data_IF_793358029100
#
_entry.id   IF_793358029100
#
_cell.length_a   1.000
_cell.length_b   1.000
_cell.length_c   1.000
_cell.angle_alpha   90.00
_cell.angle_beta   90.00
_cell.angle_gamma   90.00
#
_symmetry.space_group_name_H-M   'P 1'
#
loop_
_entity.id
_entity.type
_entity.pdbx_description
1 polymer ?
#
# COMPACT_ATOMS: atom_id res chain seq x y z
N UNK A 1 -68.45 18.36 -30.06
CA UNK A 1 -67.09 19.30 -30.07
C UNK A 1 -67.30 20.20 -28.59
N UNK A 2 -66.57 19.43 -27.12
CA UNK A 2 -66.78 20.45 -25.96
C UNK A 2 -64.83 20.28 -25.37
N UNK A 3 -64.58 21.48 -25.37
CA UNK A 3 -63.61 22.09 -25.20
C UNK A 3 -63.09 21.88 -23.45
N UNK A 4 -62.29 20.91 -23.19
CA UNK A 4 -62.03 20.82 -21.72
C UNK A 4 -61.28 22.02 -21.09
N UNK A 5 -61.45 22.52 -20.01
CA UNK A 5 -61.06 23.89 -19.87
C UNK A 5 -59.41 23.50 -19.20
N UNK A 6 -58.93 24.57 -19.43
CA UNK A 6 -57.51 24.35 -18.85
C UNK A 6 -57.62 24.30 -17.61
N UNK A 7 -58.22 24.17 -16.43
CA UNK A 7 -57.88 23.00 -15.30
C UNK A 7 -58.06 21.69 -15.44
N UNK A 8 -58.22 20.79 -16.69
CA UNK A 8 -58.80 19.78 -16.82
C UNK A 8 -57.22 18.93 -16.93
N UNK A 9 -56.46 19.88 -17.56
CA UNK A 9 -54.94 19.87 -18.06
C UNK A 9 -54.09 19.38 -17.20
N UNK A 10 -54.03 20.36 -16.25
CA UNK A 10 -53.07 20.54 -15.31
C UNK A 10 -52.81 19.56 -14.20
N UNK A 11 -54.74 18.76 -13.96
CA UNK A 11 -54.63 17.70 -12.88
C UNK A 11 -54.10 16.41 -13.71
N UNK A 12 -54.12 16.12 -14.89
CA UNK A 12 -54.00 14.71 -15.66
C UNK A 12 -52.45 14.60 -15.51
N UNK A 13 -51.34 16.17 -15.63
CA UNK A 13 -50.41 16.11 -15.59
C UNK A 13 -49.76 15.80 -14.37
N UNK A 14 -50.34 16.06 -13.46
CA UNK A 14 -49.54 15.63 -11.97
C UNK A 14 -49.80 14.14 -11.71
N UNK A 15 -50.93 13.44 -12.00
CA UNK A 15 -51.81 12.20 -11.89
C UNK A 15 -50.17 11.39 -12.40
N UNK A 16 -50.13 11.77 -13.84
CA UNK A 16 -49.18 11.14 -14.79
C UNK A 16 -47.93 11.19 -14.23
N UNK A 17 -47.82 11.95 -13.15
CA UNK A 17 -45.99 12.67 -12.74
C UNK A 17 -45.96 11.88 -11.11
N UNK A 18 -47.13 12.13 -10.43
CA UNK A 18 -47.03 10.95 -9.37
C UNK A 18 -46.92 9.29 -9.93
N UNK A 19 -47.51 8.60 -10.71
CA UNK A 19 -47.62 7.36 -11.29
C UNK A 19 -45.96 7.28 -11.96
N UNK A 20 -45.62 7.97 -12.53
CA UNK A 20 -43.92 7.43 -12.79
C UNK A 20 -42.68 7.73 -12.02
N UNK A 21 -43.41 8.73 -10.86
CA UNK A 21 -42.12 8.40 -9.53
C UNK A 21 -42.61 7.43 -8.61
N UNK A 22 -44.10 7.26 -8.33
CA UNK A 22 -44.15 5.89 -7.42
C UNK A 22 -43.85 4.31 -8.36
N UNK A 23 -43.71 4.45 -9.84
CA UNK A 23 -43.58 3.63 -10.32
C UNK A 23 -41.85 3.66 -10.12
N UNK A 24 -41.27 4.24 -10.34
CA UNK A 24 -39.57 4.47 -10.55
C UNK A 24 -38.62 4.19 -8.80
N UNK A 25 -39.09 4.64 -7.60
CA UNK A 25 -39.53 4.93 -6.26
C UNK A 25 -39.61 3.24 -6.05
N UNK A 26 -40.68 2.87 -6.47
CA UNK A 26 -41.34 1.05 -6.25
C UNK A 26 -40.24 -0.01 -6.54
N UNK A 27 -39.35 0.71 -7.75
CA UNK A 27 -38.36 -0.45 -8.65
C UNK A 27 -37.26 0.04 -7.72
N UNK A 28 -36.89 0.94 -7.18
CA UNK A 28 -35.88 1.46 -6.40
C UNK A 28 -35.64 0.81 -5.48
N UNK A 29 -36.94 0.40 -4.44
CA UNK A 29 -37.03 -0.06 -3.10
C UNK A 29 -37.67 -1.56 -3.63
N UNK A 30 -37.74 -2.25 -4.62
CA UNK A 30 -38.38 -3.87 -4.66
C UNK A 30 -37.18 -4.29 -5.37
N UNK A 31 -36.35 -3.49 -5.69
CA UNK A 31 -35.08 -4.28 -6.55
C UNK A 31 -33.38 -3.93 -5.41
N UNK A 32 -33.80 -3.73 -4.13
CA UNK A 32 -33.17 -3.66 -3.28
C UNK A 32 -32.82 -5.05 -2.31
N UNK A 33 -33.10 -6.35 -3.56
CA UNK A 33 -32.58 -7.40 -3.59
C UNK A 33 -30.91 -7.35 -3.28
N UNK A 34 -30.71 -7.75 -1.65
CA UNK A 34 -29.60 -7.89 -1.68
C UNK A 34 -29.07 -8.64 -2.67
N UNK A 35 -28.68 -8.54 -4.06
CA UNK A 35 -27.59 -9.67 -4.31
C UNK A 35 -26.51 -9.87 -2.95
N UNK A 36 -26.54 -10.91 -3.04
CA UNK A 36 -25.55 -12.01 -2.19
C UNK A 36 -24.53 -11.85 -2.67
N UNK A 37 -23.33 -11.19 -1.96
CA UNK A 37 -22.07 -11.02 -2.12
C UNK A 37 -21.40 -12.43 -2.96
N UNK A 38 -21.19 -12.47 -4.46
CA UNK A 38 -20.54 -13.32 -4.96
C UNK A 38 -20.09 -13.94 -3.73
N UNK A 39 -18.44 -13.32 -3.20
CA UNK A 39 -17.83 -14.17 -2.28
C UNK A 39 -18.20 -14.55 -0.85
N UNK A 40 -19.63 -14.31 -0.58
CA UNK A 40 -19.87 -14.93 0.89
C UNK A 40 -20.54 -16.39 -0.03
N UNK A 41 -20.93 -16.90 -0.81
CA UNK A 41 -21.70 -17.71 -1.72
C UNK A 41 -20.28 -19.14 -1.57
N UNK A 42 -19.27 -18.35 -2.40
CA UNK A 42 -17.88 -19.51 -2.69
C UNK A 42 -17.59 -19.50 -1.54
N UNK A 43 -17.25 -18.50 -0.51
CA UNK A 43 -16.56 -19.13 1.22
C UNK A 43 -17.76 -20.24 1.49
N UNK A 44 -19.07 -20.12 1.34
CA UNK A 44 -19.31 -21.06 2.24
C UNK A 44 -19.49 -22.15 1.51
N UNK A 45 -18.98 -22.46 0.23
CA UNK A 45 -18.39 -23.85 -0.60
C UNK A 45 -17.28 -24.07 0.31
N UNK A 46 -16.61 -23.50 0.05
CA UNK A 46 -14.97 -23.99 0.81
C UNK A 46 -15.21 -24.80 1.98
N UNK A 47 -16.14 -24.30 2.98
CA UNK A 47 -16.80 -24.94 4.05
C UNK A 47 -15.60 -24.86 5.03
N UNK A 48 -14.66 -23.79 5.02
CA UNK A 48 -13.63 -23.38 6.01
C UNK A 48 -14.89 -23.03 7.50
N UNK A 49 -14.18 -22.91 8.58
CA UNK A 49 -14.88 -22.30 9.56
C UNK A 49 -14.68 -20.82 9.96
N UNK A 50 -15.14 -19.90 10.65
CA UNK A 50 -15.51 -18.49 10.48
C UNK A 50 -14.25 -18.58 11.28
N UNK A 51 -13.38 -17.20 10.69
CA UNK A 51 -12.27 -16.91 11.69
C UNK A 51 -12.72 -15.81 13.05
N UNK A 52 -11.90 -16.13 13.84
CA UNK A 52 -12.10 -15.46 15.26
C UNK A 52 -11.95 -13.54 15.08
N UNK A 53 -12.68 -13.03 15.16
CA UNK A 53 -11.92 -11.53 15.10
C UNK A 53 -12.32 -10.65 16.18
N UNK A 54 -11.40 -10.09 17.09
CA UNK A 54 -10.89 -9.07 18.11
C UNK A 54 -10.98 -7.61 17.91
N UNK A 55 -12.34 -7.11 18.09
CA UNK A 55 -12.23 -5.54 17.73
C UNK A 55 -11.79 -4.55 19.19
N UNK A 56 -10.78 -3.98 19.62
CA UNK A 56 -10.71 -3.14 20.36
C UNK A 56 -10.31 -1.93 20.06
N UNK A 57 -11.50 -1.24 20.87
CA UNK A 57 -11.74 0.35 20.14
C UNK A 57 -13.65 0.02 19.72
N UNK A 58 -13.33 1.39 19.25
CA UNK A 58 -14.74 1.72 18.50
C UNK A 58 -14.94 1.66 17.33
N UNK A 59 -15.08 0.00 16.60
CA UNK A 59 -15.86 0.12 15.23
C UNK A 59 -17.54 0.02 15.03
N UNK A 60 -17.72 0.49 14.52
CA UNK A 60 -19.12 0.62 13.61
C UNK A 60 -19.61 -0.87 13.14
N UNK A 61 -20.81 -1.03 12.92
CA UNK A 61 -21.09 -2.20 12.71
C UNK A 61 -20.76 -2.35 11.16
N UNK A 62 -20.79 -1.49 10.01
CA UNK A 62 -20.19 -1.54 8.94
C UNK A 62 -18.92 -1.65 8.69
N UNK A 63 -17.98 -1.11 9.59
CA UNK A 63 -16.69 -1.32 9.75
C UNK A 63 -16.56 -2.49 9.80
N UNK A 64 -16.81 -3.36 10.75
CA UNK A 64 -16.67 -4.70 10.93
C UNK A 64 -17.07 -5.54 10.13
N UNK A 65 -17.92 -5.63 9.49
CA UNK A 65 -18.72 -6.23 8.49
C UNK A 65 -18.00 -6.52 7.03
N UNK A 66 -17.22 -5.07 6.94
CA UNK A 66 -16.03 -4.71 5.88
C UNK A 66 -14.95 -5.83 6.08
N UNK A 67 -14.77 -5.51 6.93
CA UNK A 67 -13.52 -6.22 7.33
C UNK A 67 -13.41 -7.58 7.18
N UNK A 68 -14.07 -7.82 7.76
CA UNK A 68 -14.78 -9.37 7.71
C UNK A 68 -14.95 -9.97 6.21
N UNK A 69 -15.47 -9.47 5.78
CA UNK A 69 -15.55 -9.74 4.07
C UNK A 69 -14.99 -9.62 3.12
N UNK A 70 -13.90 -8.55 3.54
CA UNK A 70 -12.35 -8.84 2.93
C UNK A 70 -11.70 -9.92 3.61
N UNK A 71 -11.47 -10.05 4.11
CA UNK A 71 -10.94 -11.52 4.51
C UNK A 71 -11.69 -12.53 3.92
N UNK A 72 -12.89 -12.94 4.07
CA UNK A 72 -13.11 -14.06 3.34
C UNK A 72 -13.17 -13.85 1.74
N UNK A 73 -12.77 -12.85 1.36
CA UNK A 73 -13.22 -12.62 -0.24
C UNK A 73 -11.60 -12.95 -0.10
N UNK A 74 -10.26 -12.71 0.34
CA UNK A 74 -8.77 -13.12 0.41
C UNK A 74 -8.45 -14.70 0.38
N UNK A 75 -9.68 -15.17 1.38
CA UNK A 75 -9.68 -16.61 1.74
C UNK A 75 -10.39 -17.18 0.66
N UNK A 76 -11.44 -16.91 -0.24
CA UNK A 76 -11.61 -17.72 -1.22
C UNK A 76 -10.48 -17.57 -2.58
N UNK A 77 -10.02 -16.30 -2.87
CA UNK A 77 -9.27 -15.76 -4.29
C UNK A 77 -7.66 -16.42 -4.00
N UNK A 78 -7.54 -16.58 -2.65
CA UNK A 78 -6.33 -17.72 -1.94
C UNK A 78 -6.21 -18.74 -2.16
N UNK A 79 -7.42 -19.35 -2.16
CA UNK A 79 -7.74 -20.89 -2.24
C UNK A 79 -7.67 -21.29 -3.31
N UNK A 80 -8.85 -20.48 -4.36
CA UNK A 80 -8.66 -21.06 -5.87
C UNK A 80 -7.23 -20.67 -6.57
N UNK A 81 -6.53 -19.56 -6.30
CA UNK A 81 -5.43 -19.06 -6.77
C UNK A 81 -4.18 -19.80 -6.23
N UNK A 82 -3.86 -20.10 -5.13
CA UNK A 82 -2.89 -20.63 -4.36
C UNK A 82 -2.82 -22.22 -3.99
N UNK A 83 -4.14 -22.58 -4.13
CA UNK A 83 -4.66 -24.32 -3.65
C UNK A 83 -4.64 -24.48 -2.25
N UNK A 84 -4.82 -23.32 -1.49
CA UNK A 84 -5.26 -23.45 0.21
C UNK A 84 -5.53 -22.56 0.76
N UNK A 85 -6.04 -22.61 1.85
CA UNK A 85 -7.15 -22.07 2.60
C UNK A 85 -6.85 -22.32 4.43
N UNK A 86 -6.83 -21.39 5.24
CA UNK A 86 -7.07 -21.46 6.61
C UNK A 86 -7.82 -20.88 7.33
N UNK A 87 -8.49 -20.75 8.27
CA UNK A 87 -9.27 -20.30 9.67
C UNK A 87 -8.64 -20.58 10.97
N UNK A 88 -7.25 -20.90 11.32
CA UNK A 88 -6.08 -21.31 12.24
C UNK A 88 -5.68 -20.10 12.27
N UNK A 89 -6.50 -19.09 12.94
CA UNK A 89 -5.94 -17.67 13.31
C UNK A 89 -6.93 -16.71 13.93
N UNK A 90 -6.34 -15.76 14.75
CA UNK A 90 -6.96 -14.80 14.80
C UNK A 90 -7.01 -13.74 14.55
N UNK A 91 -7.87 -12.85 14.31
CA UNK A 91 -7.55 -11.17 14.06
C UNK A 91 -7.58 -10.01 14.88
N UNK A 92 -6.61 -9.44 15.12
CA UNK A 92 -6.94 -8.41 16.20
C UNK A 92 -6.76 -7.10 15.77
N UNK A 93 -8.29 -6.38 15.26
CA UNK A 93 -8.26 -5.18 15.14
C UNK A 93 -8.48 -3.92 15.96
N UNK A 94 -7.61 -2.80 16.11
CA UNK A 94 -7.79 -1.77 16.94
C UNK A 94 -7.81 -0.43 15.92
N UNK A 95 -8.53 0.53 16.92
CA UNK A 95 -8.25 1.81 16.46
C UNK A 95 -7.29 2.69 17.13
N UNK A 96 -6.65 2.08 18.31
CA UNK A 96 -5.61 2.80 19.09
C UNK A 96 -4.35 1.79 18.62
N UNK A 97 -3.11 2.26 18.58
CA UNK A 97 -2.23 1.01 18.46
C UNK A 97 -1.59 1.08 19.93
N UNK A 98 -1.54 1.81 20.51
CA UNK A 98 -1.16 1.77 21.85
C UNK A 98 -2.38 0.99 22.82
N UNK A 99 -3.11 0.84 22.42
CA UNK A 99 -4.43 0.09 23.19
C UNK A 99 -3.98 -1.68 22.83
N UNK A 100 -3.60 -1.90 21.15
CA UNK A 100 -3.36 -2.70 20.19
C UNK A 100 -2.22 -3.92 21.14
N UNK A 101 -1.17 -2.74 21.43
CA UNK A 101 -0.13 -3.17 21.73
C UNK A 101 -0.07 -3.63 23.65
N UNK A 102 -0.71 -2.77 24.17
CA UNK A 102 -1.10 -3.25 25.66
C UNK A 102 -1.73 -4.71 25.55
N UNK A 103 -2.44 -4.73 24.56
CA UNK A 103 -3.68 -5.95 24.53
C UNK A 103 -2.54 -6.84 24.33
N UNK A 104 -1.67 -6.67 23.70
CA UNK A 104 -0.60 -8.01 23.04
C UNK A 104 0.13 -8.15 24.40
N UNK A 105 0.73 -7.55 24.57
CA UNK A 105 1.86 -7.77 25.85
C UNK A 105 1.09 -8.29 26.84
N UNK A 106 -0.34 -8.26 26.81
CA UNK A 106 -0.93 -8.78 27.89
C UNK A 106 -1.37 -10.43 27.68
N UNK A 107 -2.02 -10.97 26.15
CA UNK A 107 -2.09 -11.92 26.00
C UNK A 107 -0.51 -12.90 25.76
N UNK A 108 0.57 -11.96 25.44
CA UNK A 108 1.52 -12.90 25.23
C UNK A 108 2.50 -13.21 26.70
N UNK A 109 1.97 -12.36 27.70
CA UNK A 109 2.53 -12.46 29.25
C UNK A 109 4.07 -11.71 28.97
N UNK A 110 4.52 -11.37 27.70
CA UNK A 110 5.44 -9.79 27.62
C UNK A 110 5.12 -8.64 27.99
N UNK A 111 6.15 -8.63 29.35
CA UNK A 111 6.48 -7.03 30.23
C UNK A 111 7.31 -6.02 29.12
N UNK A 112 7.29 -6.80 27.48
CA UNK A 112 8.06 -5.44 26.70
C UNK A 112 7.42 -5.04 25.76
N UNK A 113 7.69 -3.64 25.60
CA UNK A 113 6.54 -3.23 24.45
C UNK A 113 7.21 -3.99 23.05
N UNK A 114 6.03 -4.50 22.07
CA UNK A 114 6.55 -4.69 20.89
C UNK A 114 6.19 -3.76 19.93
N UNK A 115 7.03 -2.92 19.85
CA UNK A 115 7.26 -1.42 18.67
C UNK A 115 6.51 -2.03 17.40
N UNK A 116 5.31 -2.35 17.35
CA UNK A 116 5.02 -2.22 16.20
C UNK A 116 4.51 -0.88 15.59
N UNK A 117 4.62 -0.88 14.26
CA UNK A 117 4.28 1.02 13.68
C UNK A 117 3.12 1.29 13.19
N UNK A 118 2.25 -0.10 12.91
CA UNK A 118 0.92 -0.06 12.07
C UNK A 118 -0.04 -1.35 12.31
N UNK A 119 0.46 -2.15 11.83
CA UNK A 119 0.34 -4.00 11.90
C UNK A 119 1.05 -4.99 11.65
N UNK A 120 0.59 -6.41 11.75
CA UNK A 120 1.40 -7.21 10.95
C UNK A 120 1.29 -8.60 11.54
N UNK A 121 1.65 -9.51 10.92
CA UNK A 121 1.35 -10.94 11.51
C UNK A 121 2.35 -11.61 12.61
N UNK A 122 1.80 -11.42 13.96
CA UNK A 122 2.13 -12.33 14.85
C UNK A 122 2.97 -13.85 14.55
N UNK A 123 3.86 -13.88 14.33
CA UNK A 123 4.45 -15.58 13.92
C UNK A 123 4.70 -16.58 14.73
N UNK A 124 4.57 -16.37 16.06
CA UNK A 124 4.15 -16.84 17.24
C UNK A 124 2.76 -17.46 17.31
N UNK A 125 1.94 -16.93 17.43
CA UNK A 125 0.58 -17.07 17.58
C UNK A 125 -0.52 -17.30 16.40
N UNK A 126 -0.16 -16.91 14.94
CA UNK A 126 -0.84 -17.08 14.07
C UNK A 126 -1.97 -16.18 14.40
N UNK A 127 -1.55 -14.87 14.45
CA UNK A 127 -2.31 -14.19 14.40
C UNK A 127 -1.97 -12.66 13.41
N UNK A 128 -3.20 -12.16 13.17
CA UNK A 128 -3.62 -10.52 12.25
C UNK A 128 -3.52 -9.79 13.36
N UNK A 129 -2.42 -8.57 13.37
CA UNK A 129 -2.62 -7.36 14.77
C UNK A 129 -2.94 -6.25 13.41
N UNK A 130 -3.61 -5.08 13.76
CA UNK A 130 -4.00 -4.42 12.38
C UNK A 130 -4.32 -2.81 13.53
N UNK A 131 -3.43 -1.95 13.69
CA UNK A 131 -4.09 -0.74 14.14
C UNK A 131 -5.00 0.06 12.82
N UNK A 132 -6.17 0.22 12.53
CA UNK A 132 -6.93 0.69 11.49
C UNK A 132 -6.82 1.88 11.47
N UNK A 133 -6.34 2.90 12.14
CA UNK A 133 -6.53 4.50 12.74
C UNK A 133 -4.38 4.43 11.83
N UNK A 134 -3.93 3.65 12.49
CA UNK A 134 -1.99 4.05 12.34
C UNK A 134 -1.83 3.26 11.04
N UNK A 135 -3.10 2.48 10.37
CA UNK A 135 -2.89 1.87 9.28
C UNK A 135 -3.43 2.96 8.07
N UNK A 136 -2.89 3.19 7.43
CA UNK A 136 -3.94 4.42 6.40
C UNK A 136 -4.27 3.06 5.06
N UNK A 137 -3.31 2.59 4.86
CA UNK A 137 -3.35 1.36 3.74
C UNK A 137 -4.83 0.50 4.55
N UNK A 138 -4.79 0.16 5.51
CA UNK A 138 -5.89 -1.10 6.45
C UNK A 138 -7.13 0.06 6.12
N UNK A 139 -7.18 1.28 6.47
CA UNK A 139 -8.51 1.80 5.97
C UNK A 139 -9.37 2.36 4.88
N UNK A 140 -8.03 2.71 3.98
CA UNK A 140 -8.63 3.66 3.48
C UNK A 140 -8.51 3.22 1.66
N UNK A 141 -7.14 1.98 1.53
CA UNK A 141 -6.88 1.42 0.18
C UNK A 141 -7.50 -0.11 0.03
N UNK A 142 -7.60 -0.73 1.96
CA UNK A 142 -7.73 -2.21 1.88
C UNK A 142 -6.48 -3.27 0.98
N UNK A 143 -6.86 -4.29 1.22
CA UNK A 143 -6.25 -5.56 0.96
C UNK A 143 -4.50 -5.92 1.60
N UNK A 144 -4.74 -4.97 3.01
CA UNK A 144 -3.60 -5.14 3.66
C UNK A 144 -4.50 -6.53 4.62
N UNK A 145 -5.53 -6.75 4.87
CA UNK A 145 -5.54 -7.82 5.70
C UNK A 145 -5.56 -9.39 4.55
N UNK A 146 -5.40 -8.88 3.16
CA UNK A 146 -5.30 -10.03 2.14
C UNK A 146 -3.56 -10.12 2.30
N UNK A 147 -2.77 -8.97 1.93
CA UNK A 147 -1.38 -9.17 2.89
C UNK A 147 -0.76 -9.67 3.68
N UNK A 148 -1.61 -9.61 4.62
CA UNK A 148 -1.39 -10.14 6.20
C UNK A 148 -2.19 -11.87 6.29
N UNK A 149 -3.18 -11.80 5.89
CA UNK A 149 -3.56 -13.47 5.33
C UNK A 149 -2.67 -14.22 4.46
N UNK A 150 -1.74 -14.02 3.72
CA UNK A 150 -0.74 -14.62 2.79
C UNK A 150 0.50 -15.14 3.94
N UNK A 151 0.56 -14.17 4.55
CA UNK A 151 1.67 -14.52 6.03
C UNK A 151 0.86 -15.28 6.89
N UNK A 152 -0.20 -15.80 7.08
CA UNK A 152 -1.07 -16.69 7.73
C UNK A 152 -0.64 -18.00 6.90
N UNK A 153 -0.87 -18.21 5.58
CA UNK A 153 -0.18 -19.46 4.32
C UNK A 153 0.92 -19.66 4.49
N UNK A 154 1.63 -18.54 4.39
CA UNK A 154 3.01 -19.01 4.45
C UNK A 154 3.41 -19.90 5.45
N UNK A 155 2.97 -18.94 7.22
CA UNK A 155 3.71 -19.90 8.22
C UNK A 155 2.84 -21.43 8.15
N UNK A 156 1.60 -21.46 8.06
CA UNK A 156 0.48 -22.50 7.85
C UNK A 156 1.51 -23.70 6.68
N UNK A 157 1.85 -23.43 5.74
CA UNK A 157 2.69 -24.09 4.86
C UNK A 157 3.37 -24.67 5.38
N UNK A 158 4.88 -23.68 6.09
CA UNK A 158 5.77 -24.29 6.77
C UNK A 158 6.82 -23.09 7.43
N UNK A 159 7.95 -23.49 8.01
CA UNK A 159 8.79 -22.61 8.77
C UNK A 159 9.18 -21.21 8.04
N UNK A 160 8.90 -20.23 8.55
CA UNK A 160 9.29 -18.42 8.43
C UNK A 160 10.67 -18.53 8.98
N UNK A 161 11.64 -19.65 8.51
CA UNK A 161 12.98 -19.31 9.26
C UNK A 161 13.88 -18.42 8.51
N UNK A 162 14.34 -16.83 8.93
CA UNK A 162 15.37 -16.13 9.00
C UNK A 162 16.62 -16.82 9.01
N UNK A 163 16.96 -17.94 9.30
CA UNK A 163 18.19 -18.52 9.88
C UNK A 163 18.85 -18.09 8.36
N UNK A 164 19.77 -17.85 8.54
CA UNK A 164 21.17 -17.46 7.73
C UNK A 164 21.13 -18.38 6.66
N UNK A 165 20.53 -18.72 5.02
CA UNK A 165 20.42 -19.36 4.37
C UNK A 165 19.66 -19.14 3.34
N UNK A 166 18.85 -18.17 2.81
CA UNK A 166 17.39 -17.78 1.86
C UNK A 166 16.76 -18.54 2.37
N UNK A 167 15.49 -17.68 2.00
CA UNK A 167 15.18 -16.41 1.53
C UNK A 167 14.97 -15.45 2.56
N UNK A 168 15.69 -14.28 2.02
CA UNK A 168 15.69 -12.92 2.75
C UNK A 168 13.95 -12.80 2.43
N UNK A 169 13.94 -11.79 3.66
CA UNK A 169 12.77 -10.94 3.56
C UNK A 169 12.09 -10.23 2.45
N UNK A 170 12.75 -10.63 1.24
CA UNK A 170 12.08 -10.49 -0.21
C UNK A 170 11.28 -11.08 -0.29
N UNK A 171 11.85 -12.62 0.05
CA UNK A 171 10.32 -13.65 -0.58
C UNK A 171 9.32 -13.99 0.10
N UNK A 172 9.58 -13.58 1.26
CA UNK A 172 8.20 -13.62 2.36
C UNK A 172 7.02 -12.26 1.95
N UNK A 173 8.03 -11.22 1.77
CA UNK A 173 7.01 -9.75 1.80
C UNK A 173 6.54 -9.89 -0.07
N UNK A 174 7.34 -9.90 -0.60
CA UNK A 174 7.36 -9.77 -2.14
C UNK A 174 6.31 -10.57 -2.79
N UNK A 175 5.82 -11.98 -2.21
CA UNK A 175 4.90 -13.31 -2.37
C UNK A 175 3.91 -12.48 -1.55
N UNK A 176 3.52 -11.81 -0.35
CA UNK A 176 2.72 -11.12 0.36
C UNK A 176 1.92 -9.81 -0.53
N UNK A 177 2.83 -9.07 -0.90
CA UNK A 177 2.42 -8.16 -2.28
C UNK A 177 2.25 -8.63 -3.29
N UNK A 178 2.45 -9.71 -4.05
CA UNK A 178 2.01 -10.15 -5.26
C UNK A 178 0.41 -10.94 -4.78
N UNK A 179 0.25 -12.09 -3.67
CA UNK A 179 -0.82 -12.23 -3.03
C UNK A 179 -1.88 -11.08 -3.25
N UNK A 180 -1.39 -9.65 -2.64
CA UNK A 180 -2.35 -8.29 -2.54
C UNK A 180 -2.90 -7.98 -3.92
N UNK A 181 -2.32 -7.64 -4.61
CA UNK A 181 -1.96 -7.35 -6.08
C UNK A 181 -3.40 -8.03 -6.74
N UNK A 182 -2.80 -9.47 -6.22
CA UNK A 182 -3.99 -10.34 -7.43
C UNK A 182 -5.11 -10.02 -6.69
N UNK A 183 -5.18 -9.89 -5.53
CA UNK A 183 -6.87 -9.48 -4.98
C UNK A 183 -7.12 -8.38 -4.82
N UNK A 184 -6.40 -7.14 -5.32
CA UNK A 184 -6.67 -5.63 -5.20
C UNK A 184 -7.09 -5.72 -7.10
N UNK A 185 -6.76 -7.11 -7.84
CA UNK A 185 -7.02 -6.63 -8.88
C UNK A 185 -8.47 -7.25 -9.29
N UNK A 186 -8.78 -8.67 -8.38
CA UNK A 186 -9.88 -9.34 -8.76
C UNK A 186 -11.13 -8.65 -8.10
N UNK A 187 -10.67 -8.10 -7.34
CA UNK A 187 -11.86 -7.22 -6.35
C UNK A 187 -12.34 -5.29 -7.29
N UNK A 188 -11.23 -5.38 -8.36
CA UNK A 188 -11.64 -4.26 -8.87
C UNK A 188 -10.95 -2.69 -8.46
N UNK A 189 -10.03 -2.93 -7.20
CA UNK A 189 -9.68 -1.65 -6.59
C UNK A 189 -7.79 -1.36 -6.74
N UNK A 190 -7.59 -1.96 -7.28
CA UNK A 190 -6.84 -1.62 -8.20
C UNK A 190 -6.06 -2.81 -9.59
N UNK A 191 -5.93 -2.44 -10.71
CA UNK A 191 -5.54 -3.26 -11.54
C UNK A 191 -3.95 -3.63 -11.54
N UNK A 192 -3.31 -4.62 -11.61
CA UNK A 192 -1.97 -5.85 -11.72
C UNK A 192 -1.30 -4.84 -11.92
N UNK A 193 -1.87 -4.48 -13.78
CA UNK A 193 -0.94 -3.74 -14.50
C UNK A 193 -0.01 -2.49 -13.45
N UNK A 194 -0.84 -1.48 -12.97
CA UNK A 194 -0.95 -0.09 -11.96
C UNK A 194 0.71 -0.70 -10.88
N UNK A 195 0.29 -1.88 -10.07
CA UNK A 195 1.25 -2.73 -9.06
C UNK A 195 2.73 -2.62 -9.89
N UNK A 196 2.30 -3.17 -11.04
CA UNK A 196 3.62 -3.80 -12.04
C UNK A 196 4.15 -2.65 -11.99
N UNK A 197 3.87 -1.33 -12.79
CA UNK A 197 4.19 -0.23 -13.06
C UNK A 197 5.39 0.48 -11.99
N UNK A 198 4.27 0.56 -10.78
CA UNK A 198 4.90 1.23 -9.01
C UNK A 198 6.20 -0.03 -8.69
N UNK A 199 6.29 -0.93 -8.50
CA UNK A 199 7.04 -1.90 -7.94
C UNK A 199 8.51 -2.09 -9.15
N UNK A 200 8.47 -1.60 -10.48
CA UNK A 200 9.28 -1.36 -11.24
C UNK A 200 9.67 -0.26 -11.39
N UNK A 201 9.08 0.74 -11.01
CA UNK A 201 9.97 2.24 -10.45
C UNK A 201 10.60 2.25 -9.52
N UNK A 202 9.94 1.57 -8.32
CA UNK A 202 10.60 1.41 -7.19
C UNK A 202 12.16 0.77 -7.15
N UNK A 203 12.20 -0.28 -8.16
CA UNK A 203 13.13 -1.32 -8.25
C UNK A 203 14.31 -0.97 -8.87
N UNK A 204 13.86 0.31 -9.93
CA UNK A 204 15.03 0.84 -11.02
C UNK A 204 15.46 1.69 -10.13
N UNK A 205 15.07 2.57 -9.31
CA UNK A 205 15.41 3.56 -7.94
C UNK A 205 16.59 3.04 -7.41
N UNK A 206 16.25 1.83 -7.20
CA UNK A 206 17.03 0.94 -5.58
C UNK A 206 18.32 0.90 -6.13
N UNK A 207 18.48 0.56 -7.44
CA UNK A 207 19.29 0.42 -8.43
C UNK A 207 20.48 -0.87 -7.78
N UNK A 208 19.53 -2.14 -6.45
CA UNK A 208 20.36 -3.06 -5.82
C UNK A 208 20.30 -4.10 -7.04
N UNK A 209 21.31 -4.99 -7.45
CA UNK A 209 21.43 -5.72 -7.56
C UNK A 209 20.78 -7.37 -6.94
N UNK A 210 19.53 -7.67 -6.74
CA UNK A 210 18.83 -9.06 -6.18
C UNK A 210 18.88 -8.32 -4.32
N UNK A 211 18.74 -9.27 -3.91
CA UNK A 211 17.19 -8.80 -3.08
C UNK A 211 17.94 -8.84 -1.43
N UNK A 212 18.15 -7.38 -1.46
CA UNK A 212 18.85 -6.83 0.31
C UNK A 212 17.90 -6.06 0.59
N UNK A 213 16.80 -5.83 0.00
CA UNK A 213 15.62 -5.19 1.02
C UNK A 213 14.23 -5.29 0.36
N UNK A 214 12.81 -5.26 0.83
CA UNK A 214 12.39 -6.37 1.60
C UNK A 214 11.69 -6.95 1.09
N UNK A 215 10.69 -5.87 0.22
CA UNK A 215 9.45 -6.25 -0.59
C UNK A 215 9.32 -6.18 -1.54
N UNK A 216 9.44 -4.59 -2.12
CA UNK A 216 9.45 -3.95 -3.17
C UNK A 216 10.27 -4.92 -4.80
N UNK A 217 11.02 -5.32 -4.52
CA UNK A 217 12.38 -6.24 -5.57
C UNK A 217 11.36 -7.86 -5.27
N UNK A 218 11.07 -8.03 -4.63
CA UNK A 218 10.26 -9.50 -3.67
C UNK A 218 8.99 -9.88 -4.61
N UNK A 219 8.08 -8.68 -5.31
CA UNK A 219 7.21 -8.70 -6.30
C UNK A 219 7.12 -9.10 -7.37
N UNK A 220 8.21 -8.24 -8.09
CA UNK A 220 8.69 -8.61 -9.78
C UNK A 220 9.35 -10.10 -9.34
N UNK A 221 10.25 -10.38 -8.21
CA UNK A 221 10.58 -11.58 -8.35
C UNK A 221 9.91 -12.40 -8.16
N UNK A 222 9.05 -12.29 -7.80
CA UNK A 222 7.57 -13.53 -7.58
C UNK A 222 6.66 -13.73 -8.56
N UNK A 223 6.45 -12.42 -9.01
CA UNK A 223 6.03 -12.59 -10.40
C UNK A 223 6.49 -13.84 -11.61
N UNK A 224 7.36 -13.32 -11.25
CA UNK A 224 8.69 -14.09 -12.47
C UNK A 224 8.44 -15.77 -12.20
N UNK A 225 8.47 -15.94 -10.93
CA UNK A 225 8.78 -17.08 -10.37
C UNK A 225 6.93 -18.05 -10.57
N UNK A 226 5.92 -17.12 -10.36
CA UNK A 226 4.61 -17.64 -10.89
C UNK A 226 4.47 -17.71 -12.24
N UNK A 227 4.99 -16.94 -12.91
CA UNK A 227 4.72 -16.85 -14.72
C UNK A 227 5.89 -18.50 -15.16
N UNK A 228 6.72 -18.74 -14.69
CA UNK A 228 7.52 -20.19 -15.07
C UNK A 228 6.55 -21.55 -13.96
N UNK A 229 6.37 -21.70 -13.11
CA UNK A 229 6.19 -22.53 -12.13
C UNK A 229 4.46 -22.34 -11.50
N UNK A 230 3.91 -21.32 -11.85
CA UNK A 230 2.39 -21.21 -11.45
C UNK A 230 2.33 -21.00 -10.10
N UNK A 231 1.44 -20.52 -9.60
CA UNK A 231 1.19 -19.65 -7.94
C UNK A 231 1.37 -20.63 -6.99
N UNK A 232 1.31 -21.75 -6.97
CA UNK A 232 1.28 -23.01 -6.13
C UNK A 232 2.09 -23.18 -5.57
N UNK A 233 3.85 -23.30 -6.56
CA UNK A 233 4.53 -22.91 -6.53
C UNK A 233 5.58 -22.39 -5.04
N UNK A 234 5.14 -21.49 -4.79
CA UNK A 234 5.23 -20.39 -3.87
C UNK A 234 4.74 -20.73 -2.50
N UNK A 235 3.54 -21.70 -2.20
CA UNK A 235 3.52 -22.28 -0.95
C UNK A 235 4.09 -24.10 -1.27
N UNK A 236 4.42 -24.42 -1.92
CA UNK A 236 5.26 -25.47 -2.01
C UNK A 236 6.42 -25.10 -1.60
N UNK A 237 6.98 -23.75 -1.58
CA UNK A 237 8.62 -23.62 -1.55
C UNK A 237 8.45 -23.18 0.01
N UNK A 238 7.53 -22.69 0.64
CA UNK A 238 7.43 -22.67 2.27
C UNK A 238 6.78 -24.12 2.79
N UNK A 239 6.42 -24.78 2.43
CA UNK A 239 5.86 -26.41 2.69
C UNK A 239 7.74 -26.92 2.80
N UNK A 240 8.30 -26.66 1.93
CA UNK A 240 9.34 -27.23 1.73
C UNK A 240 11.11 -26.71 2.57
N UNK A 241 10.13 -25.99 3.59
CA UNK A 241 11.17 -25.14 4.36
C UNK A 241 11.84 -23.89 4.30
N UNK A 242 11.37 -23.75 2.87
CA UNK A 242 11.60 -22.16 2.76
C UNK A 242 13.34 -21.58 2.65
N UNK A 243 14.02 -23.08 2.25
CA UNK A 243 15.48 -22.93 2.24
C UNK A 243 15.93 -23.03 0.32
N UNK A 244 17.38 -22.10 0.33
CA UNK A 244 18.22 -22.82 -1.07
C UNK A 244 17.38 -23.94 -1.50
N UNK A 245 17.77 -25.34 -0.88
CA UNK A 245 17.27 -26.20 -1.77
C UNK A 245 16.04 -26.55 -2.09
N UNK A 246 14.70 -26.44 -1.44
CA UNK A 246 13.62 -26.08 -1.17
C UNK A 246 13.17 -24.86 -2.28
N UNK A 247 13.62 -24.20 -2.65
CA UNK A 247 14.04 -23.21 -4.18
C UNK A 247 13.84 -24.16 -5.00
N UNK A 248 14.59 -24.67 -5.74
CA UNK A 248 14.98 -25.24 -6.33
C UNK A 248 13.94 -26.85 -7.03
N UNK A 249 13.98 -27.18 -5.90
CA UNK A 249 12.60 -28.33 -5.89
C UNK A 249 11.22 -27.87 -6.05
N UNK A 250 10.82 -26.52 -5.65
CA UNK A 250 9.82 -25.78 -5.73
C UNK A 250 9.42 -24.98 -6.69
N UNK A 251 10.67 -24.49 -7.69
CA UNK A 251 10.29 -23.83 -8.79
C UNK A 251 11.41 -24.10 -10.22
N UNK A 252 11.79 -25.49 -9.44
CA UNK A 252 12.53 -26.15 -11.19
C UNK A 252 13.98 -25.43 -11.60
N UNK A 253 14.17 -24.25 -10.70
CA UNK A 253 15.23 -23.45 -11.18
C UNK A 253 16.17 -23.59 -9.51
N UNK A 254 17.68 -23.41 -10.32
CA UNK A 254 18.49 -23.35 -9.48
C UNK A 254 18.96 -21.87 -8.95
N UNK A 255 19.47 -21.59 -7.55
CA UNK A 255 18.80 -20.25 -7.37
C UNK A 255 19.69 -19.21 -7.39
N UNK A 256 21.02 -19.76 -8.02
CA UNK A 256 22.23 -18.86 -8.38
C UNK A 256 21.74 -18.51 -9.42
N UNK A 257 21.55 -19.36 -10.78
CA UNK A 257 21.01 -19.47 -11.82
C UNK A 257 19.46 -18.17 -11.96
N UNK A 258 18.85 -18.34 -11.27
CA UNK A 258 17.44 -17.78 -11.31
C UNK A 258 18.07 -16.15 -10.76
N UNK A 259 18.53 -16.29 -9.69
CA UNK A 259 19.14 -14.86 -9.19
C UNK A 259 20.57 -14.00 -10.17
N UNK A 260 20.83 -15.14 -10.87
CA UNK A 260 21.94 -14.11 -12.39
C UNK A 260 20.79 -13.95 -13.22
N UNK A 261 19.58 -14.49 -13.58
CA UNK A 261 18.30 -14.07 -14.72
C UNK A 261 17.29 -12.94 -13.96
N UNK A 262 17.68 -12.91 -12.98
CA UNK A 262 16.91 -11.32 -12.43
C UNK A 262 17.32 -10.05 -12.36
N UNK A 263 18.73 -10.49 -12.40
CA UNK A 263 19.66 -9.21 -12.57
C UNK A 263 19.18 -8.53 -13.98
N UNK A 264 19.59 -9.45 -15.13
CA UNK A 264 19.31 -9.72 -15.89
C UNK A 264 17.92 -8.81 -16.50
N UNK A 265 16.62 -9.85 -16.28
CA UNK A 265 15.66 -9.49 -16.16
C UNK A 265 15.35 -7.68 -15.47
N UNK A 266 15.73 -7.72 -14.19
CA UNK A 266 16.07 -5.94 -14.19
C UNK A 266 16.42 -5.14 -14.75
N UNK A 267 17.30 -5.11 -15.63
CA UNK A 267 18.30 -4.29 -16.66
C UNK A 267 17.32 -4.34 -17.95
N UNK A 268 15.82 -5.40 -18.41
CA UNK A 268 14.94 -4.96 -19.33
C UNK A 268 14.18 -4.00 -18.89
N UNK A 269 13.53 -4.32 -17.36
CA UNK A 269 12.13 -4.00 -17.03
C UNK A 269 12.58 -2.22 -16.24
N UNK A 270 13.84 -1.63 -16.31
CA UNK A 270 14.38 -0.54 -15.41
C UNK A 270 13.56 0.24 -16.36
N UNK A 271 13.07 1.37 -15.68
CA UNK A 271 12.76 2.89 -16.17
C UNK A 271 14.02 3.21 -16.45
N UNK A 272 15.02 3.66 -17.73
CA UNK A 272 16.08 4.45 -17.70
C UNK A 272 15.92 5.74 -16.64
N UNK A 273 16.26 6.08 -15.58
CA UNK A 273 17.24 7.06 -14.83
C UNK A 273 17.79 8.11 -15.68
N UNK A 274 17.49 8.78 -16.14
CA UNK A 274 18.80 9.12 -17.33
C UNK A 274 17.96 10.73 -17.48
N UNK A 275 17.05 11.23 -16.35
CA UNK A 275 16.58 12.70 -16.41
C UNK A 275 17.52 13.24 -15.06
N UNK A 276 18.06 14.44 -15.24
CA UNK A 276 18.44 14.95 -14.25
C UNK A 276 17.48 16.08 -13.26
N UNK A 277 17.67 16.01 -12.31
CA UNK A 277 16.85 16.86 -11.37
C UNK A 277 18.11 17.35 -10.42
N UNK A 278 17.86 18.76 -10.28
CA UNK A 278 18.80 19.54 -9.75
C UNK A 278 18.37 20.39 -9.01
N UNK A 279 18.36 21.38 -7.95
CA UNK A 279 18.23 22.49 -7.07
C UNK A 279 18.82 22.92 -5.93
N UNK A 280 18.35 23.73 -5.54
CA UNK A 280 18.68 24.94 -4.49
C UNK A 280 17.25 25.17 -3.52
N UNK A 281 17.61 24.61 -2.22
CA UNK A 281 16.16 24.73 -0.84
C UNK A 281 16.86 26.35 -0.50
N UNK A 282 16.00 27.43 -0.54
CA UNK A 282 16.04 28.47 0.49
C UNK A 282 14.68 28.67 1.58
N UNK A 283 15.37 28.85 2.99
CA UNK A 283 14.56 29.56 3.20
C UNK A 283 13.76 30.72 3.48
N UNK A 284 12.71 30.72 4.84
CA UNK A 284 12.05 31.91 4.39
C UNK A 284 12.34 33.23 4.90
N UNK A 285 13.86 33.37 4.87
CA UNK A 285 14.52 34.41 5.13
C UNK A 285 16.05 34.79 4.12
N UNK A 286 15.56 33.68 2.56
CA UNK A 286 16.90 33.19 1.54
C UNK A 286 18.17 32.76 1.80
N UNK A 287 17.73 31.84 3.80
CA UNK A 287 19.37 31.37 3.11
C UNK A 287 19.02 30.13 3.12
N UNK A 288 20.03 29.33 2.70
CA UNK A 288 20.10 27.78 2.12
C UNK A 288 19.90 26.88 3.16
N UNK A 289 18.73 25.79 3.31
CA UNK A 289 18.54 25.16 3.79
C UNK A 289 18.87 23.45 3.65
N UNK A 290 19.74 23.48 4.58
CA UNK A 290 20.68 22.30 4.57
C UNK A 290 19.79 21.42 4.97
N UNK A 291 20.27 19.79 5.02
CA UNK A 291 20.22 18.87 5.80
C UNK A 291 18.81 18.15 5.50
N UNK A 292 18.01 18.33 4.41
CA UNK A 292 16.51 18.21 4.07
C UNK A 292 16.69 16.93 3.18
N UNK A 293 15.70 16.17 3.00
CA UNK A 293 16.15 14.89 2.32
C UNK A 293 14.95 15.43 1.19
N UNK A 294 15.29 15.09 -0.41
CA UNK A 294 13.85 15.29 -0.93
C UNK A 294 14.04 14.22 -1.86
N UNK A 295 12.87 14.31 -2.32
CA UNK A 295 12.05 13.08 -2.85
C UNK A 295 11.88 13.28 -4.66
N UNK A 296 11.90 12.47 -5.37
CA UNK A 296 11.29 12.82 -6.87
C UNK A 296 10.03 11.42 -5.96
N UNK A 297 8.65 12.02 -6.22
CA UNK A 297 7.70 11.38 -6.05
C UNK A 297 6.63 11.00 -7.27
N UNK A 298 6.64 9.49 -7.98
CA UNK A 298 5.05 9.13 -8.78
C UNK A 298 4.35 9.26 -8.06
N UNK A 299 2.89 9.31 -8.19
CA UNK A 299 1.31 9.00 -7.98
C UNK A 299 0.93 7.97 -9.23
N UNK A 300 0.55 6.80 -8.99
CA UNK A 300 0.14 5.33 -9.79
C UNK A 300 -1.00 5.17 -8.88
N UNK A 301 -2.51 5.47 -9.68
CA UNK A 301 -3.33 5.39 -9.24
C UNK A 301 -3.90 5.01 -7.18
N UNK A 302 -3.76 6.80 -7.10
CA UNK A 302 -3.51 7.08 -5.40
C UNK A 302 -2.39 6.65 -4.72
N UNK A 303 -1.15 6.18 -4.85
CA UNK A 303 -0.34 5.41 -4.05
C UNK A 303 0.80 6.41 -4.65
N UNK A 304 1.03 6.73 -3.55
CA UNK A 304 2.84 7.58 -3.96
C UNK A 304 3.86 6.60 -4.16
N UNK A 305 5.11 6.54 -4.55
CA UNK A 305 6.53 6.19 -4.56
C UNK A 305 7.50 7.26 -4.76
N UNK A 306 8.41 7.27 -4.08
CA UNK A 306 9.84 7.86 -4.39
C UNK A 306 10.42 6.92 -5.66
N UNK A 307 11.33 7.83 -6.02
CA UNK A 307 11.62 7.14 -7.44
C UNK A 307 13.35 8.04 -7.63
N UNK A 308 13.90 8.40 -6.73
CA UNK A 308 14.83 9.50 -6.49
C UNK A 308 15.01 10.18 -5.81
N UNK A 309 15.91 10.21 -4.89
CA UNK A 309 16.48 11.42 -3.48
C UNK A 309 17.76 11.43 -3.37
N UNK A 310 17.83 12.56 -2.72
CA UNK A 310 18.82 13.61 -2.43
C UNK A 310 19.08 14.30 -1.12
N UNK A 311 19.87 14.13 -0.36
CA UNK A 311 19.90 15.52 0.71
C UNK A 311 20.49 16.46 0.25
N UNK A 312 20.17 17.84 0.82
CA UNK A 312 20.54 19.27 0.75
C UNK A 312 22.10 19.42 1.55
N UNK A 313 22.81 20.33 1.02
CA UNK A 313 24.42 20.32 1.46
C UNK A 313 24.08 21.49 1.77
N UNK A 314 25.80 22.02 2.40
CA UNK A 314 25.65 23.30 3.03
C UNK A 314 24.79 24.50 2.59
N UNK A 315 25.09 24.28 0.85
CA UNK A 315 24.63 25.50 0.42
C UNK A 315 23.14 25.55 -0.36
N UNK A 316 22.54 24.24 0.69
CA UNK A 316 21.15 24.27 0.29
C UNK A 316 20.93 23.46 -1.18
N UNK A 317 22.06 22.70 -1.81
CA UNK A 317 22.03 21.81 -3.26
C UNK A 317 21.66 20.40 -3.47
N UNK A 318 20.88 20.13 -3.95
CA UNK A 318 20.55 19.00 -4.53
C UNK A 318 20.67 18.33 -5.60
N UNK A 319 20.96 16.97 -6.31
CA UNK A 319 20.58 16.34 -7.41
C UNK A 319 20.37 15.09 -7.62
N UNK A 320 19.60 14.17 -8.38
CA UNK A 320 19.75 12.98 -8.78
C UNK A 320 19.03 12.91 -10.29
N UNK A 321 18.86 11.33 -10.18
CA UNK A 321 18.07 11.02 -11.46
C UNK A 321 17.17 10.84 -11.34
N UNK A 322 16.06 10.77 -12.44
CA UNK A 322 14.49 10.25 -12.40
C UNK A 322 14.30 9.52 -13.68
N UNK A 323 13.24 8.77 -14.02
CA UNK A 323 12.70 8.01 -14.58
C UNK A 323 12.16 8.46 -15.84
N UNK A 324 11.51 9.60 -15.40
CA UNK A 324 11.00 10.17 -16.75
C UNK A 324 10.16 11.99 -15.84
N UNK A 325 8.81 11.78 -16.51
CA UNK A 325 7.31 12.42 -16.35
C UNK A 325 7.06 12.52 -15.12
N UNK A 326 6.37 13.13 -14.54
CA UNK A 326 5.06 12.75 -13.79
C UNK A 326 5.10 12.47 -12.13
N UNK A 327 6.19 13.09 -12.02
CA UNK A 327 6.68 13.34 -10.66
C UNK A 327 6.71 14.79 -10.01
N UNK A 328 6.64 15.12 -8.85
CA UNK A 328 6.71 16.09 -7.83
C UNK A 328 7.95 16.43 -7.17
N UNK A 329 8.28 16.89 -6.93
CA UNK A 329 9.75 16.98 -5.64
C UNK A 329 8.62 17.27 -4.40
N UNK A 330 9.36 16.22 -3.29
CA UNK A 330 8.69 16.10 -1.93
C UNK A 330 9.86 16.58 -0.96
N UNK A 331 10.14 17.61 -0.08
CA UNK A 331 10.61 17.86 1.05
C UNK A 331 10.39 17.40 2.25
N UNK A 332 11.54 16.90 2.70
CA UNK A 332 10.84 16.28 3.98
C UNK A 332 12.62 17.12 5.00
N UNK A 333 11.58 16.86 6.26
CA UNK A 333 12.65 17.35 7.45
C UNK A 333 12.86 16.34 8.29
N UNK A 334 13.78 15.95 8.64
CA UNK A 334 14.34 14.75 9.73
C UNK A 334 14.20 15.27 11.42
N UNK A 335 13.48 14.89 11.78
CA UNK A 335 13.35 15.49 13.08
C UNK A 335 14.23 14.04 14.08
N UNK A 336 15.12 14.15 14.85
CA UNK A 336 15.72 13.38 15.76
C UNK A 336 14.96 12.73 17.14
N UNK A 337 14.69 11.97 17.71
CA UNK A 337 14.22 11.82 18.97
C UNK A 337 15.25 11.30 20.05
N UNK A 338 14.55 11.53 21.61
CA UNK A 338 15.77 11.30 22.39
C UNK A 338 16.44 10.08 22.28
N UNK A 339 15.36 8.67 21.59
CA UNK A 339 15.47 7.62 21.51
C UNK A 339 16.10 7.07 20.32
N UNK A 340 16.84 8.24 19.76
CA UNK A 340 17.61 7.83 18.20
C UNK A 340 16.38 7.43 17.62
N UNK A 341 15.36 7.09 17.56
CA UNK A 341 14.17 7.32 16.18
C UNK A 341 14.27 8.40 15.53
N UNK A 342 14.23 8.31 14.19
CA UNK A 342 14.20 9.34 12.89
C UNK A 342 12.55 9.70 12.79
N UNK A 343 12.13 10.56 13.10
CA UNK A 343 10.57 10.50 12.63
C UNK A 343 10.92 11.90 11.36
N UNK A 344 10.35 11.83 10.13
CA UNK A 344 10.29 12.14 8.80
C UNK A 344 8.71 12.92 8.82
N UNK A 345 9.49 14.15 8.90
CA UNK A 345 8.45 15.60 8.78
C UNK A 345 8.01 15.99 6.96
N UNK A 346 7.33 15.75 6.28
CA UNK A 346 6.72 16.19 4.96
C UNK A 346 6.64 18.06 5.14
N UNK A 347 7.57 18.59 4.34
CA UNK A 347 7.33 20.21 4.35
C UNK A 347 6.25 20.67 3.55
N UNK A 348 5.92 19.85 2.29
CA UNK A 348 5.62 20.40 1.15
C UNK A 348 6.23 19.87 -0.34
N UNK A 349 5.48 19.68 -1.52
CA UNK A 349 6.03 19.45 -2.39
C UNK A 349 6.08 20.46 -3.96
N UNK A 350 7.21 20.35 -4.34
CA UNK A 350 7.34 21.25 -6.02
C UNK A 350 6.66 20.43 -6.91
N UNK A 351 6.38 21.15 -7.53
CA UNK A 351 5.55 20.80 -8.88
C UNK A 351 5.19 21.97 -10.02
N UNK A 352 4.42 21.51 -11.25
CA UNK A 352 4.39 22.38 -12.32
C UNK A 352 3.88 23.28 -11.59
N UNK A 353 2.80 23.65 -11.04
CA UNK A 353 2.20 25.02 -10.08
C UNK A 353 2.85 25.40 -9.20
N UNK A 354 4.34 25.15 -8.79
CA UNK A 354 5.25 25.75 -7.92
C UNK A 354 5.61 24.96 -6.73
N UNK A 355 5.59 25.51 -5.42
CA UNK A 355 6.12 24.73 -3.84
C UNK A 355 4.54 24.77 -3.55
N UNK A 356 4.00 23.47 -3.01
CA UNK A 356 2.43 23.84 -2.25
C UNK A 356 3.21 23.38 -1.06
N UNK A 357 2.87 23.77 0.40
CA UNK A 357 3.35 23.72 1.65
C UNK A 357 2.66 22.96 2.61
N UNK A 358 2.85 21.92 3.05
CA UNK A 358 1.95 21.18 4.38
C UNK A 358 1.93 21.45 5.18
N UNK A 359 0.76 21.51 5.78
CA UNK A 359 0.82 22.52 6.73
C UNK A 359 1.14 21.78 8.35
N UNK A 360 0.07 20.59 8.42
CA UNK A 360 0.23 19.56 9.01
C UNK A 360 1.75 18.49 9.63
N UNK A 361 2.19 18.68 8.37
CA UNK A 361 3.77 17.95 8.39
C UNK A 361 3.40 16.79 7.78
N UNK A 362 2.68 16.15 8.25
CA UNK A 362 2.02 14.37 7.52
C UNK A 362 1.72 14.09 6.32
N UNK A 363 2.61 13.64 5.94
CA UNK A 363 2.80 13.11 4.30
C UNK A 363 1.26 12.12 4.24
N UNK A 364 -0.06 12.80 4.08
CA UNK A 364 -1.22 12.38 3.70
C UNK A 364 -1.25 12.14 2.14
N UNK A 365 -1.11 10.75 1.70
CA UNK A 365 -1.20 10.59 0.17
C UNK A 365 -2.30 11.05 -0.55
N UNK A 366 -3.29 11.59 0.11
CA UNK A 366 -4.49 11.93 -0.42
C UNK A 366 -4.92 13.10 -0.05
N UNK A 367 -4.14 14.02 0.33
CA UNK A 367 -3.96 15.93 -0.44
C UNK A 367 -3.50 16.13 -1.66
N UNK A 368 -3.93 17.15 -1.79
CA UNK A 368 -3.61 18.17 -3.35
C UNK A 368 -2.62 18.28 -2.92
N UNK A 369 -0.96 17.63 -3.40
CA UNK A 369 0.14 17.94 -3.56
C UNK A 369 0.61 18.88 -4.48
N UNK A 370 1.32 19.31 -4.88
CA UNK A 370 1.79 20.17 -6.36
C UNK A 370 1.41 19.23 -7.34
N UNK A 371 1.06 20.19 -8.77
CA UNK A 371 0.96 19.23 -9.66
C UNK A 371 2.10 18.85 -9.96
N UNK A 372 1.93 17.44 -10.92
CA UNK A 372 3.47 16.94 -11.35
C UNK A 372 3.91 17.60 -12.56
N UNK A 373 5.21 17.47 -12.40
CA UNK A 373 6.01 17.90 -13.94
C UNK A 373 5.55 16.64 -15.29
N UNK A 374 4.53 17.16 -15.87
CA UNK A 374 4.09 16.55 -17.18
C UNK A 374 4.35 16.79 -18.50
N UNK A 375 5.60 17.84 -18.00
CA UNK A 375 6.39 18.34 -19.52
C UNK A 375 7.29 17.29 -19.83
N UNK A 376 8.01 16.46 -20.80
CA UNK A 376 8.84 16.03 -21.17
C UNK A 376 10.54 16.84 -21.10
N UNK A 377 10.62 17.65 -20.02
CA UNK A 377 11.80 17.86 -20.02
C UNK A 377 12.50 17.42 -19.14
N UNK A 378 13.65 16.71 -20.04
CA UNK A 378 15.05 15.71 -19.42
C UNK A 378 15.66 15.99 -18.61
N UNK A 379 15.84 17.34 -18.60
CA UNK A 379 16.89 17.69 -17.46
C UNK A 379 16.20 18.99 -16.66
N UNK A 380 15.64 19.07 -15.32
CA UNK A 380 15.16 19.94 -14.60
C UNK A 380 16.25 20.60 -13.28
N UNK A 381 17.55 21.14 -14.15
CA UNK A 381 18.12 21.86 -13.21
C UNK A 381 18.09 23.49 -12.84
N UNK A 382 18.54 23.94 -11.78
CA UNK A 382 18.51 24.88 -11.39
C UNK A 382 17.32 25.56 -10.73
N UNK A 383 16.84 24.61 -10.17
CA UNK A 383 15.87 24.68 -9.67
C UNK A 383 15.26 25.50 -8.25
N UNK A 384 14.36 26.62 -7.81
CA UNK A 384 15.02 26.97 -6.81
C UNK A 384 13.38 26.94 -5.46
N UNK A 385 13.66 26.69 -4.69
CA UNK A 385 12.29 26.14 -3.88
C UNK A 385 12.10 26.84 -2.83
N UNK A 386 11.48 27.52 -2.36
CA UNK A 386 11.60 28.40 -1.11
C UNK A 386 10.21 27.91 -0.10
N UNK A 387 11.03 27.88 1.22
CA UNK A 387 10.62 27.23 2.40
C UNK A 387 9.59 28.50 2.92
N UNK A 388 8.36 28.27 3.16
CA UNK A 388 7.01 29.20 3.94
C UNK A 388 7.49 29.53 5.06
N UNK A 389 9.11 29.29 6.09
CA UNK A 389 8.91 29.39 7.08
C UNK A 389 11.15 29.06 7.39
N UNK A 390 11.61 29.12 8.44
CA UNK A 390 13.03 28.70 8.39
C UNK A 390 12.99 27.41 9.13
N UNK A 391 14.08 26.64 9.13
CA UNK A 391 14.33 25.32 9.38
C UNK A 391 13.75 24.81 10.81
N UNK A 392 14.50 25.80 11.64
CA UNK A 392 14.84 25.92 13.21
C UNK A 392 13.36 25.74 13.63
N UNK A 393 11.95 26.93 12.79
CA UNK A 393 10.42 27.23 12.73
C UNK A 393 9.87 25.83 12.67
N UNK A 394 10.16 25.10 11.10
CA UNK A 394 9.43 23.71 10.79
C UNK A 394 10.29 23.12 12.05
N UNK A 395 11.30 23.13 12.12
CA UNK A 395 12.44 21.36 13.73
C UNK A 395 10.87 21.91 14.48
N UNK A 396 10.70 22.98 15.43
CA UNK A 396 9.79 23.50 16.46
C UNK A 396 8.90 23.30 16.93
N UNK A 397 7.86 23.67 15.61
CA UNK A 397 6.67 23.46 15.13
C UNK A 397 6.31 21.44 14.95
N UNK A 398 6.99 21.22 14.36
CA UNK A 398 6.61 19.35 13.99
C UNK A 398 7.29 18.38 14.58
N UNK A 399 8.62 18.57 15.43
CA UNK A 399 9.42 17.90 16.11
C UNK A 399 9.32 18.06 17.53
N UNK A 400 8.72 18.67 18.00
CA UNK A 400 8.53 19.46 19.59
C UNK A 400 7.79 18.25 20.33
N UNK A 401 6.80 17.14 19.63
CA UNK A 401 6.07 16.04 20.32
C UNK A 401 6.73 15.11 20.99
#
# INVERSE_FOLDING_TARGET
MGALSRTGIASLAFLAGALVFGVVLGFVLAFGSSETDPWEERWAELGVPEVEFVFLGHFTRGERESLQRELKTAQVIFAEHFGTVTSDFTVYLSTDLQQLNKHIASVLGEGEQVGYTCGGLFALQGAILVSVEDCPEAKSEGGFLAHEYFHVLQRKAGTITTASGVPGRWMVEGAAVYAQAIYDDLTGRRPLAAQRALERLSWSASGTAAPGDPSEVGFIVTERLVEQTGPQAILKFFRLGGHRAAFTQAFGVDYDVFAAAIEVHRLQVAAPFEWRVAGTVFDSTGQPAAGLDIFAVVRIEGKSRAVGSDETDTQGEFGFATPGTGYTIAVFLQCHRDDGAVKWVHVGEWGADGFVADEDGTWNHREEGAEPFADGERDRTGMVIELPETRESLIAKHCAS
#
